data_IF_771326822208
#
_entry.id   IF_771326822208
#
_cell.length_a   1.000
_cell.length_b   1.000
_cell.length_c   1.000
_cell.angle_alpha   90.00
_cell.angle_beta   90.00
_cell.angle_gamma   90.00
#
_symmetry.space_group_name_H-M   'P 1'
#
loop_
_entity.id
_entity.type
_entity.pdbx_description
1 polymer ?
#
# COMPACT_ATOMS: atom_id res chain seq x y z
N UNK A 1 -13.22 -30.14 -66.14
CA UNK A 1 -12.11 -28.76 -66.00
C UNK A 1 -12.34 -28.23 -64.96
N UNK A 2 -10.74 -27.96 -64.43
CA UNK A 2 -10.30 -27.62 -63.29
C UNK A 2 -11.18 -25.97 -62.58
N UNK A 3 -11.17 -25.81 -61.22
CA UNK A 3 -10.89 -24.41 -61.01
C UNK A 3 -10.91 -25.20 -59.18
N UNK A 4 -9.18 -25.15 -58.87
CA UNK A 4 -8.93 -24.64 -57.58
C UNK A 4 -8.18 -23.22 -57.80
N UNK A 5 -8.81 -22.65 -56.39
CA UNK A 5 -8.03 -21.19 -56.00
C UNK A 5 -9.18 -20.40 -54.98
N UNK A 6 -9.15 -20.25 -53.94
CA UNK A 6 -7.94 -19.40 -53.15
C UNK A 6 -8.84 -19.26 -51.17
N UNK A 7 -8.42 -19.60 -50.77
CA UNK A 7 -8.16 -19.68 -49.49
C UNK A 7 -6.78 -19.41 -48.47
N UNK A 8 -6.14 -18.46 -48.37
CA UNK A 8 -5.19 -18.22 -47.74
C UNK A 8 -4.94 -16.72 -47.11
N UNK A 9 -5.84 -16.46 -46.54
CA UNK A 9 -5.40 -15.25 -45.69
C UNK A 9 -6.41 -14.63 -44.09
N UNK A 10 -6.03 -15.49 -43.17
CA UNK A 10 -6.52 -15.12 -41.66
C UNK A 10 -5.74 -16.12 -41.22
N UNK A 11 -4.21 -16.00 -41.05
CA UNK A 11 -3.34 -16.34 -39.62
C UNK A 11 -2.29 -15.23 -39.26
N UNK A 12 -2.47 -14.17 -39.66
CA UNK A 12 -0.99 -13.53 -39.39
C UNK A 12 -1.87 -12.18 -38.24
N UNK A 13 -2.57 -11.86 -37.73
CA UNK A 13 -3.13 -11.01 -36.72
C UNK A 13 -2.90 -11.70 -35.25
N UNK A 14 -3.04 -13.01 -35.16
CA UNK A 14 -3.54 -13.70 -33.82
C UNK A 14 -1.99 -13.62 -32.82
N UNK A 15 -0.79 -13.53 -33.77
CA UNK A 15 0.64 -13.95 -33.38
C UNK A 15 0.85 -12.95 -32.78
N UNK A 16 1.07 -11.55 -33.66
CA UNK A 16 1.44 -9.92 -33.07
C UNK A 16 1.24 -9.35 -31.68
N UNK A 17 -0.23 -9.97 -31.35
CA UNK A 17 -1.27 -9.86 -30.04
C UNK A 17 -0.52 -10.48 -28.86
N UNK A 18 -0.44 -12.18 -29.28
CA UNK A 18 0.27 -12.68 -28.41
C UNK A 18 1.79 -12.18 -27.99
N UNK A 19 2.93 -11.64 -28.66
CA UNK A 19 4.34 -11.44 -28.84
C UNK A 19 3.89 -10.36 -27.90
N UNK A 20 3.57 -9.04 -27.78
CA UNK A 20 3.20 -7.99 -27.29
C UNK A 20 2.76 -8.01 -25.74
N UNK A 21 1.89 -8.98 -25.25
CA UNK A 21 1.81 -9.07 -23.86
C UNK A 21 2.78 -10.10 -23.18
N UNK A 22 3.50 -11.03 -24.14
CA UNK A 22 4.74 -11.83 -23.76
C UNK A 22 6.06 -10.73 -23.65
N UNK A 23 5.99 -9.53 -24.80
CA UNK A 23 7.09 -8.73 -24.28
C UNK A 23 7.14 -7.79 -23.19
N UNK A 24 5.73 -7.06 -23.23
CA UNK A 24 5.57 -6.34 -21.91
C UNK A 24 5.70 -7.08 -20.85
N UNK A 25 5.23 -8.53 -20.43
CA UNK A 25 5.36 -8.87 -19.14
C UNK A 25 7.10 -9.25 -19.18
N UNK A 26 7.59 -9.52 -20.02
CA UNK A 26 9.39 -9.63 -19.78
C UNK A 26 10.02 -8.28 -19.30
N UNK A 27 9.48 -7.16 -19.74
CA UNK A 27 10.18 -5.58 -19.12
C UNK A 27 9.76 -5.50 -17.95
N UNK A 28 8.32 -5.76 -17.42
CA UNK A 28 8.06 -5.46 -16.03
C UNK A 28 8.52 -6.92 -15.28
N UNK A 29 8.81 -8.06 -15.41
CA UNK A 29 9.47 -8.82 -15.10
C UNK A 29 10.79 -8.67 -14.49
N UNK A 30 11.57 -8.01 -15.68
CA UNK A 30 12.82 -7.53 -15.53
C UNK A 30 13.35 -6.28 -14.66
N UNK A 31 12.15 -5.49 -14.40
CA UNK A 31 12.02 -4.21 -13.29
C UNK A 31 12.08 -4.58 -11.97
N UNK A 32 10.98 -5.78 -11.80
CA UNK A 32 10.60 -6.27 -10.55
C UNK A 32 11.49 -7.13 -9.94
N UNK A 33 12.55 -7.72 -11.00
CA UNK A 33 13.85 -8.87 -9.91
C UNK A 33 15.07 -8.09 -9.36
N UNK A 34 15.21 -6.35 -10.06
CA UNK A 34 15.93 -5.32 -9.34
C UNK A 34 15.71 -5.55 -8.16
N UNK A 35 14.41 -5.57 -7.48
CA UNK A 35 14.39 -4.79 -6.22
C UNK A 35 13.19 -6.86 -5.64
N UNK A 36 13.09 -7.84 -6.13
CA UNK A 36 12.55 -8.64 -5.51
C UNK A 36 13.09 -9.69 -6.34
N UNK A 37 13.24 -10.87 -5.71
CA UNK A 37 13.60 -12.16 -6.17
C UNK A 37 12.73 -12.33 -7.19
N UNK A 38 13.69 -13.46 -8.35
CA UNK A 38 12.44 -14.26 -9.31
C UNK A 38 11.06 -15.00 -9.18
N UNK A 39 11.21 -15.98 -7.75
CA UNK A 39 10.00 -16.46 -7.50
C UNK A 39 9.10 -15.34 -6.84
N UNK A 40 9.18 -14.24 -6.41
CA UNK A 40 8.68 -13.42 -5.84
C UNK A 40 7.74 -12.72 -7.36
N UNK A 41 8.76 -12.14 -7.51
CA UNK A 41 8.07 -10.89 -9.21
C UNK A 41 7.49 -12.12 -10.18
N UNK A 42 7.58 -13.29 -10.36
CA UNK A 42 6.71 -14.15 -11.25
C UNK A 42 5.30 -14.94 -10.55
N UNK A 43 5.57 -14.82 -8.88
CA UNK A 43 4.30 -14.57 -7.90
C UNK A 43 3.38 -13.61 -8.40
N UNK A 44 3.72 -12.05 -8.73
CA UNK A 44 3.55 -10.74 -8.42
C UNK A 44 2.60 -10.99 -9.76
N UNK A 45 3.07 -11.22 -10.85
CA UNK A 45 3.50 -10.69 -12.07
C UNK A 45 2.19 -11.62 -12.39
N UNK A 46 2.15 -12.71 -12.02
CA UNK A 46 0.84 -13.85 -12.11
C UNK A 46 -0.29 -13.55 -11.91
N UNK A 47 -0.36 -12.92 -10.02
CA UNK A 47 -1.55 -12.82 -9.04
C UNK A 47 -2.32 -11.03 -9.02
N UNK A 48 -1.08 -10.26 -9.68
CA UNK A 48 -0.82 -8.79 -9.42
C UNK A 48 -0.94 -8.93 -7.76
N UNK A 49 -1.17 -9.55 -6.97
CA UNK A 49 -0.81 -9.57 -5.28
C UNK A 49 -0.03 -10.71 -4.71
N UNK A 50 0.64 -10.34 -3.85
CA UNK A 50 1.03 -11.43 -2.63
C UNK A 50 0.36 -11.08 -1.43
N UNK A 51 -0.18 -12.33 -0.60
CA UNK A 51 -0.12 -11.09 1.19
C UNK A 51 -0.27 -13.01 1.65
N UNK A 52 0.48 -11.85 2.79
CA UNK A 52 1.28 -13.24 3.92
C UNK A 52 0.75 -12.39 5.53
N UNK A 53 0.86 -13.18 6.56
CA UNK A 53 0.10 -13.01 7.54
C UNK A 53 0.16 -14.06 8.46
N UNK A 54 1.06 -14.05 9.93
CA UNK A 54 1.26 -14.79 10.89
C UNK A 54 1.50 -14.23 12.10
N UNK A 55 1.32 -15.18 12.81
CA UNK A 55 1.30 -15.13 14.15
C UNK A 55 2.94 -15.78 15.01
N UNK A 56 4.17 -15.05 15.47
CA UNK A 56 5.43 -15.57 15.19
C UNK A 56 5.92 -14.76 16.24
N UNK A 57 6.90 -15.16 16.78
CA UNK A 57 7.62 -14.51 17.78
C UNK A 57 9.12 -13.63 16.66
N UNK A 58 9.51 -14.43 16.34
CA UNK A 58 11.12 -14.17 15.26
C UNK A 58 10.23 -14.07 13.56
N UNK A 59 10.46 -12.85 13.29
CA UNK A 59 9.75 -12.68 11.94
C UNK A 59 10.98 -12.36 11.14
N UNK A 60 11.10 -12.98 9.88
CA UNK A 60 11.96 -12.55 9.12
C UNK A 60 11.20 -12.38 7.63
N UNK A 61 11.17 -10.53 7.29
CA UNK A 61 10.13 -10.80 5.77
C UNK A 61 10.46 -11.45 4.71
N UNK A 62 9.20 -11.94 4.22
CA UNK A 62 9.13 -13.12 2.97
C UNK A 62 8.78 -12.58 1.67
N UNK A 63 8.51 -11.20 2.11
CA UNK A 63 8.05 -10.54 0.49
C UNK A 63 8.52 -9.32 0.33
N UNK A 64 10.18 -9.10 1.26
CA UNK A 64 11.62 -8.11 0.98
C UNK A 64 10.76 -7.50 -0.06
N UNK A 65 11.01 -5.92 0.01
CA UNK A 65 11.61 -5.72 -1.38
C UNK A 65 12.93 -5.17 -1.21
N UNK A 66 13.65 -5.40 -1.99
CA UNK A 66 15.12 -4.94 -1.67
C UNK A 66 15.75 -3.66 -2.35
N UNK A 67 14.58 -2.47 -2.10
CA UNK A 67 15.37 -1.00 -2.43
C UNK A 67 16.17 -0.33 -1.49
N UNK A 68 15.81 1.03 -1.71
CA UNK A 68 17.02 2.08 -0.62
C UNK A 68 16.10 2.13 0.24
N UNK A 69 14.98 2.41 0.48
CA UNK A 69 13.98 2.93 1.20
C UNK A 69 13.19 1.23 1.92
N UNK A 70 13.46 -0.02 1.24
CA UNK A 70 12.93 -1.08 1.51
C UNK A 70 13.99 -1.75 2.72
N UNK A 71 15.38 -1.59 2.38
CA UNK A 71 16.40 -2.15 3.42
C UNK A 71 15.95 -1.57 4.87
N UNK A 72 15.19 -0.36 5.11
CA UNK A 72 15.18 0.14 6.52
C UNK A 72 14.05 -0.55 7.10
N UNK A 73 12.83 -1.07 6.06
CA UNK A 73 11.62 -1.54 6.95
C UNK A 73 11.92 -2.52 8.26
N UNK A 74 12.75 -3.56 7.68
CA UNK A 74 12.49 -4.60 8.76
C UNK A 74 13.44 -3.83 9.98
N UNK A 75 13.77 -3.26 10.34
CA UNK A 75 14.31 -2.57 11.45
C UNK A 75 13.84 -1.28 12.36
N UNK A 76 12.57 -0.95 11.33
CA UNK A 76 12.08 0.50 11.80
C UNK A 76 11.44 0.03 13.21
N UNK A 77 10.59 -1.01 13.39
CA UNK A 77 10.35 -1.68 14.26
C UNK A 77 11.33 -1.76 16.07
N UNK A 78 12.56 -2.19 15.58
CA UNK A 78 13.67 -2.38 16.28
C UNK A 78 14.35 -1.11 16.96
N UNK A 79 14.18 -0.11 15.81
CA UNK A 79 14.32 1.86 15.78
C UNK A 79 14.14 2.26 16.64
N UNK A 80 12.69 1.89 16.97
CA UNK A 80 11.84 2.53 17.80
C UNK A 80 12.14 2.46 19.59
N UNK A 81 12.54 1.73 19.52
CA UNK A 81 13.24 1.73 21.11
C UNK A 81 12.75 0.16 21.83
N UNK A 82 11.85 -0.49 21.16
CA UNK A 82 11.35 -1.73 21.31
C UNK A 82 11.94 -2.57 21.70
N UNK A 83 12.35 -3.28 23.64
CA UNK A 83 12.25 -4.28 23.88
C UNK A 83 11.29 -6.27 23.35
N UNK A 84 10.30 -5.57 23.08
CA UNK A 84 8.95 -6.83 23.09
C UNK A 84 8.98 -6.82 21.52
N UNK A 85 8.87 -7.69 20.79
CA UNK A 85 8.82 -8.29 19.23
C UNK A 85 7.63 -8.73 18.75
N UNK A 86 6.99 -8.11 17.81
CA UNK A 86 5.55 -8.18 17.58
C UNK A 86 5.20 -9.68 17.72
N UNK A 87 4.14 -10.18 17.79
CA UNK A 87 3.59 -11.01 18.02
C UNK A 87 2.46 -11.47 16.79
N UNK A 88 2.16 -10.26 15.84
CA UNK A 88 1.89 -10.46 14.70
C UNK A 88 2.04 -9.97 13.73
N UNK A 89 1.92 -10.02 11.95
CA UNK A 89 2.92 -9.68 11.34
C UNK A 89 1.56 -10.16 9.85
N UNK A 90 1.51 -9.15 8.97
CA UNK A 90 0.84 -9.16 7.69
C UNK A 90 2.32 -8.22 6.68
N UNK A 91 2.68 -8.87 5.60
CA UNK A 91 3.24 -8.67 4.33
C UNK A 91 1.87 -8.51 2.87
N UNK A 92 2.24 -7.47 2.61
CA UNK A 92 1.56 -7.16 1.20
C UNK A 92 2.60 -6.97 0.17
N UNK A 93 2.64 -7.01 -0.89
CA UNK A 93 2.70 -6.54 -2.07
C UNK A 93 1.70 -6.53 -3.67
N UNK A 94 1.81 -5.73 -4.01
CA UNK A 94 0.73 -5.11 -5.22
C UNK A 94 1.52 -4.74 -6.37
N UNK A 95 1.18 -5.13 -7.20
CA UNK A 95 1.68 -4.56 -8.37
C UNK A 95 0.37 -3.49 -9.26
N UNK A 96 0.60 -2.59 -9.18
CA UNK A 96 -0.62 -1.52 -10.15
C UNK A 96 0.13 -1.00 -11.45
N UNK A 97 -0.36 -1.42 -12.23
CA UNK A 97 -0.52 -0.99 -13.59
C UNK A 97 -0.54 0.95 -14.01
N UNK A 98 0.12 1.51 -14.64
CA UNK A 98 -0.12 3.14 -14.42
C UNK A 98 -0.81 3.39 -15.55
N UNK A 99 -2.25 3.81 -16.10
CA UNK A 99 -2.72 3.95 -16.94
C UNK A 99 -2.25 4.95 -18.17
N UNK A 100 -2.31 5.04 -19.18
CA UNK A 100 -1.36 5.31 -20.58
C UNK A 100 -2.46 6.81 -20.68
N UNK A 101 -1.71 7.91 -19.72
CA UNK A 101 -1.87 9.70 -20.26
C UNK A 101 -0.05 10.32 -20.20
N UNK A 102 -0.22 10.20 -21.61
CA UNK A 102 1.28 10.99 -22.12
C UNK A 102 1.84 11.53 -20.87
N UNK A 103 2.86 11.26 -20.09
CA UNK A 103 3.39 11.87 -18.89
C UNK A 103 4.40 10.17 -18.93
N UNK A 104 5.55 10.55 -19.11
CA UNK A 104 6.50 9.60 -18.05
C UNK A 104 6.96 9.85 -16.70
N UNK A 105 6.02 10.42 -16.44
CA UNK A 105 6.03 11.31 -14.97
C UNK A 105 5.29 11.18 -13.70
N UNK A 106 4.29 10.38 -13.73
CA UNK A 106 3.70 10.01 -12.81
C UNK A 106 4.87 9.73 -11.57
N UNK A 107 5.96 10.72 -11.03
CA UNK A 107 6.84 10.58 -10.31
C UNK A 107 6.33 10.51 -8.37
N UNK A 108 7.10 9.80 -8.07
CA UNK A 108 7.33 9.83 -6.75
C UNK A 108 6.38 11.13 -6.01
N UNK A 109 6.73 12.18 -6.71
CA UNK A 109 6.43 13.47 -6.36
C UNK A 109 4.73 13.58 -5.87
N UNK A 110 3.97 13.04 -6.81
CA UNK A 110 2.73 13.17 -6.98
C UNK A 110 1.97 12.37 -6.29
N UNK A 111 2.62 10.92 -6.36
CA UNK A 111 2.13 9.97 -4.79
C UNK A 111 2.66 10.36 -3.53
N UNK A 112 3.86 11.33 -3.34
CA UNK A 112 3.95 11.56 -2.02
C UNK A 112 3.15 12.76 -1.44
N UNK A 113 2.43 13.52 -2.69
CA UNK A 113 1.61 14.73 -2.22
C UNK A 113 -0.24 13.74 -2.08
N UNK A 114 -0.45 13.06 -2.44
CA UNK A 114 -1.65 12.64 -2.10
C UNK A 114 -1.65 11.40 -1.01
N UNK A 115 -0.36 10.59 -0.40
CA UNK A 115 -0.31 9.73 0.47
C UNK A 115 -0.07 10.53 1.42
N UNK A 116 0.17 12.03 1.59
CA UNK A 116 0.25 13.35 2.53
C UNK A 116 -1.05 13.58 2.17
N UNK A 117 -2.17 13.55 1.71
CA UNK A 117 -3.66 13.96 2.14
C UNK A 117 -4.24 13.31 3.13
N UNK A 118 -3.88 13.14 4.07
CA UNK A 118 -4.78 12.41 5.19
C UNK A 118 -6.11 12.97 5.06
N UNK A 119 -6.90 13.73 4.74
CA UNK A 119 -8.20 14.17 4.58
C UNK A 119 -9.01 13.65 3.30
N UNK A 120 -8.32 12.94 2.72
CA UNK A 120 -8.81 11.85 1.68
C UNK A 120 -8.73 10.35 2.41
N UNK A 121 -8.58 10.03 3.09
CA UNK A 121 -8.40 9.11 3.87
C UNK A 121 -10.62 8.35 4.42
N UNK A 122 -11.23 9.99 4.46
CA UNK A 122 -12.19 9.90 5.21
C UNK A 122 -13.51 9.44 4.04
N UNK A 123 -14.19 8.84 4.52
CA UNK A 123 -14.88 8.03 3.62
C UNK A 123 -14.46 6.20 3.11
N UNK A 124 -12.91 5.98 3.11
CA UNK A 124 -12.62 4.83 2.37
C UNK A 124 -13.40 3.78 2.75
N UNK A 125 -13.78 2.94 2.21
CA UNK A 125 -14.69 1.88 2.50
C UNK A 125 -13.76 0.40 2.45
N UNK A 126 -14.73 -1.10 3.50
CA UNK A 126 -13.97 -1.91 3.36
C UNK A 126 -14.60 -2.82 3.22
N UNK A 127 -14.74 -4.18 2.68
CA UNK A 127 -15.59 -5.48 3.03
C UNK A 127 -15.43 -5.78 4.63
N UNK A 128 -16.40 -5.92 5.54
CA UNK A 128 -15.93 -6.34 7.00
C UNK A 128 -16.44 -7.79 6.83
N UNK A 129 -15.60 -8.79 7.02
CA UNK A 129 -15.75 -10.07 7.46
C UNK A 129 -16.89 -10.64 8.29
N UNK A 130 -16.70 -9.63 9.37
CA UNK A 130 -17.31 -10.05 10.17
C UNK A 130 -18.82 -9.72 9.74
N UNK A 131 -18.97 -8.63 8.97
CA UNK A 131 -20.19 -8.53 9.03
C UNK A 131 -21.16 -8.39 8.21
N UNK A 132 -20.15 -8.93 7.22
CA UNK A 132 -20.39 -9.42 5.50
C UNK A 132 -20.88 -8.40 4.77
N UNK A 133 -20.50 -7.03 4.99
CA UNK A 133 -21.04 -6.08 4.08
C UNK A 133 -20.08 -4.79 3.95
N UNK A 134 -20.19 -4.14 2.96
CA UNK A 134 -19.08 -3.24 2.67
C UNK A 134 -19.51 -1.89 4.47
N UNK A 135 -18.36 -1.32 4.05
CA UNK A 135 -18.66 -0.12 5.58
C UNK A 135 -17.53 0.88 5.03
N UNK A 136 -17.61 1.75 6.16
CA UNK A 136 -16.92 2.96 6.01
C UNK A 136 -15.35 2.31 7.19
N UNK A 137 -14.55 2.39 6.59
CA UNK A 137 -12.91 2.49 7.85
C UNK A 137 -12.65 3.54 8.61
N UNK A 138 -12.69 4.21 7.42
CA UNK A 138 -12.37 6.03 8.35
C UNK A 138 -13.45 6.96 8.24
N UNK A 139 -14.27 6.82 9.04
CA UNK A 139 -15.69 7.71 9.81
C UNK A 139 -14.99 9.70 9.30
N UNK A 140 -13.78 9.60 10.35
CA UNK A 140 -13.20 10.93 10.47
C UNK A 140 -11.47 10.80 9.67
N UNK A 141 -10.95 11.64 9.22
CA UNK A 141 -9.45 11.85 8.84
C UNK A 141 -8.66 13.12 8.66
N UNK A 142 -8.33 13.71 9.29
CA UNK A 142 -7.33 14.85 9.46
C UNK A 142 -6.34 14.53 10.00
N UNK A 143 -5.15 15.69 9.56
CA UNK A 143 -4.03 16.25 10.05
C UNK A 143 -4.36 17.17 11.26
N UNK A 144 -3.54 16.80 12.45
CA UNK A 144 -3.21 17.53 13.32
C UNK A 144 -2.20 18.56 13.94
N UNK A 145 -1.82 19.68 14.41
CA UNK A 145 -1.12 20.47 14.63
C UNK A 145 0.31 19.39 15.43
N UNK A 146 -0.07 18.77 16.49
CA UNK A 146 0.87 18.35 17.32
C UNK A 146 -0.12 16.97 18.03
N UNK A 147 0.68 16.32 19.27
CA UNK A 147 -0.18 15.29 19.48
C UNK A 147 -0.95 15.40 21.15
N UNK A 148 -0.59 16.45 21.57
CA UNK A 148 -1.40 17.34 22.74
C UNK A 148 -2.29 17.97 22.61
N UNK A 149 -2.73 18.98 22.02
CA UNK A 149 -3.48 20.03 21.33
C UNK A 149 -4.55 19.26 20.00
N UNK A 150 -3.82 18.31 19.31
CA UNK A 150 -4.67 18.14 18.47
C UNK A 150 -5.80 18.57 17.33
N UNK A 151 -5.40 20.31 17.24
CA UNK A 151 -6.31 21.41 16.15
C UNK A 151 -6.08 20.30 15.24
N UNK A 152 -7.12 20.44 14.29
CA UNK A 152 -7.51 20.42 13.15
C UNK A 152 -6.46 21.00 11.99
N UNK A 153 -5.53 20.60 10.74
CA UNK A 153 -5.00 21.48 10.13
C UNK A 153 -5.79 20.72 8.72
N UNK A 154 -4.86 21.95 7.84
CA UNK A 154 -4.51 21.57 6.45
C UNK A 154 -3.81 20.23 6.02
N UNK A 155 -4.40 19.25 5.31
CA UNK A 155 -2.80 18.50 4.89
C UNK A 155 -1.59 19.09 4.36
N UNK A 156 -0.57 18.72 5.41
CA UNK A 156 0.22 19.49 4.54
C UNK A 156 1.45 19.08 3.07
N UNK A 157 0.65 19.42 2.54
CA UNK A 157 1.21 18.54 1.10
C UNK A 157 2.03 19.62 0.32
N UNK A 158 2.68 20.72 0.84
CA UNK A 158 3.52 21.75 0.13
C UNK A 158 4.71 21.35 -0.63
N UNK A 159 5.01 20.96 0.85
CA UNK A 159 6.85 20.77 1.32
C UNK A 159 6.93 19.45 0.74
N UNK A 160 8.51 19.22 0.24
CA UNK A 160 8.85 17.74 -0.22
C UNK A 160 8.45 16.31 1.43
N UNK A 161 8.42 15.38 1.12
CA UNK A 161 8.23 14.89 2.17
C UNK A 161 9.09 13.82 3.08
N UNK A 162 10.24 13.84 2.10
CA UNK A 162 11.33 13.55 3.07
C UNK A 162 11.78 14.18 4.51
N UNK A 163 11.70 13.15 6.00
CA UNK A 163 11.82 13.67 7.26
C UNK A 163 11.02 14.06 7.51
N UNK A 164 9.08 14.35 7.36
CA UNK A 164 8.08 14.84 7.41
C UNK A 164 7.68 13.62 8.61
N UNK A 165 7.01 15.10 9.09
CA UNK A 165 5.74 13.97 10.26
C UNK A 165 4.53 14.66 10.19
N UNK A 166 3.26 13.45 9.82
CA UNK A 166 2.20 14.26 10.62
C UNK A 166 1.43 13.81 11.36
N UNK A 167 0.83 14.39 12.45
CA UNK A 167 -0.39 13.56 13.17
C UNK A 167 -1.37 13.69 12.88
N UNK A 168 -2.16 12.81 12.49
CA UNK A 168 -3.24 12.49 12.14
C UNK A 168 -4.33 11.81 13.27
N UNK A 169 -5.74 12.65 13.28
CA UNK A 169 -6.54 11.66 14.13
C UNK A 169 -7.69 11.22 12.73
N UNK A 170 -8.15 10.36 13.32
CA UNK A 170 -8.60 8.77 12.33
C UNK A 170 -9.61 8.18 13.45
N UNK A 171 -10.70 8.10 13.17
CA UNK A 171 -12.24 7.47 13.71
C UNK A 171 -12.25 6.26 12.94
N UNK A 172 -11.87 5.04 13.44
CA UNK A 172 -12.05 4.01 13.05
C UNK A 172 -13.47 3.39 12.94
N UNK A 173 -14.18 2.69 12.31
CA UNK A 173 -15.35 2.04 12.68
C UNK A 173 -15.11 0.66 13.63
N UNK A 174 -14.13 0.05 13.90
CA UNK A 174 -13.77 -0.98 15.11
C UNK A 174 -13.01 -0.63 15.87
N UNK A 175 -11.70 0.24 15.92
CA UNK A 175 -11.41 1.04 17.28
C UNK A 175 -11.73 2.03 18.03
N UNK A 176 -12.40 3.18 17.33
CA UNK A 176 -12.89 4.28 17.75
C UNK A 176 -11.83 5.43 17.18
N UNK A 177 -11.69 6.70 18.03
CA UNK A 177 -11.21 7.75 17.34
C UNK A 177 -9.52 7.34 17.88
N UNK A 178 -8.37 7.60 17.10
CA UNK A 178 -7.24 7.58 18.23
C UNK A 178 -5.94 8.42 16.97
N UNK A 179 -5.33 9.06 17.57
CA UNK A 179 -4.08 9.65 16.82
C UNK A 179 -3.50 8.32 16.71
N UNK A 180 -2.67 9.00 15.31
CA UNK A 180 -1.28 7.87 14.59
C UNK A 180 -0.50 9.25 13.97
N UNK A 181 0.75 8.42 14.32
CA UNK A 181 1.81 9.86 13.74
C UNK A 181 2.44 8.66 12.36
N UNK A 182 2.26 9.54 11.32
CA UNK A 182 2.91 9.17 9.83
C UNK A 182 4.13 9.71 9.71
N UNK A 183 4.98 9.43 9.77
CA UNK A 183 7.02 9.54 9.41
C UNK A 183 7.12 9.10 7.52
N UNK A 184 7.39 10.02 7.08
CA UNK A 184 8.26 10.22 5.68
C UNK A 184 9.17 10.02 5.37
N UNK A 185 10.03 9.33 4.36
CA UNK A 185 11.19 9.20 3.44
C UNK A 185 10.79 9.37 2.00
N UNK A 186 11.75 10.41 1.14
CA UNK A 186 11.36 10.17 -0.46
C UNK A 186 12.44 10.31 -1.07
N UNK A 187 12.58 9.42 -1.98
CA UNK A 187 13.83 9.16 -2.87
C UNK A 187 13.06 9.17 -4.09
N UNK A 188 13.78 9.53 -5.24
CA UNK A 188 13.71 9.69 -6.60
C UNK A 188 12.29 8.53 -7.04
N UNK A 189 12.83 7.33 -7.05
CA UNK A 189 12.07 6.35 -7.33
C UNK A 189 11.13 5.82 -6.36
N UNK A 190 11.33 5.71 -5.04
CA UNK A 190 10.33 5.66 -3.50
C UNK A 190 10.37 6.78 -2.82
N UNK A 191 9.31 6.18 -1.98
CA UNK A 191 8.79 7.20 -1.30
C UNK A 191 8.17 5.66 0.11
N UNK A 192 8.67 5.81 1.12
CA UNK A 192 8.05 5.13 2.61
C UNK A 192 7.52 5.70 3.71
N UNK A 193 6.26 5.54 4.06
CA UNK A 193 5.07 5.87 4.68
C UNK A 193 5.60 5.10 6.01
N UNK A 194 5.73 5.35 7.03
CA UNK A 194 5.76 4.95 8.75
C UNK A 194 4.90 5.35 9.56
N UNK A 195 3.81 4.42 9.38
CA UNK A 195 2.18 4.75 10.56
C UNK A 195 2.40 3.85 11.94
N UNK A 196 2.63 4.81 13.01
CA UNK A 196 2.47 4.02 14.51
C UNK A 196 1.67 5.16 15.23
N UNK A 197 1.00 3.91 15.88
CA UNK A 197 -0.44 4.41 16.38
C UNK A 197 -0.13 5.19 17.87
N UNK A 198 -0.42 6.79 18.32
CA UNK A 198 0.06 6.91 19.67
C UNK A 198 -1.12 6.98 21.01
N UNK A 199 -2.11 6.57 20.09
CA UNK A 199 -3.02 6.46 21.23
C UNK A 199 -3.20 4.55 21.12
N UNK A 200 -3.90 4.30 22.49
CA UNK A 200 -4.30 3.06 22.92
C UNK A 200 -5.23 2.18 21.59
N UNK A 201 -4.97 1.50 21.13
CA UNK A 201 -5.85 0.97 20.19
C UNK A 201 -7.24 -0.25 21.48
N UNK A 202 -8.53 0.15 21.10
CA UNK A 202 -9.35 -0.36 21.74
C UNK A 202 -10.43 -1.02 21.00
N UNK A 203 -10.51 -2.40 21.37
CA UNK A 203 -11.65 -3.32 21.09
C UNK A 203 -12.67 -3.67 22.40
N UNK A 204 -13.62 -2.88 21.92
CA UNK A 204 -15.18 -3.38 22.82
C UNK A 204 -14.62 -2.78 23.79
N UNK A 205 -14.02 -1.17 23.83
CA UNK A 205 -13.99 -1.00 25.69
C UNK A 205 -12.50 -1.85 26.29
N UNK A 206 -11.78 -2.69 25.73
CA UNK A 206 -10.73 -3.37 26.20
C UNK A 206 -9.16 -2.42 25.37
N UNK A 207 -8.47 -2.06 25.65
CA UNK A 207 -7.13 -1.41 25.07
C UNK A 207 -6.33 -2.61 25.26
N UNK A 208 -6.07 -3.06 23.71
CA UNK A 208 -5.50 -4.20 22.92
C UNK A 208 -4.37 -4.05 22.43
N UNK A 209 -3.77 -2.85 22.22
CA UNK A 209 -2.69 -2.51 21.19
C UNK A 209 -2.19 -1.61 21.74
N UNK A 210 -1.11 -1.27 22.66
CA UNK A 210 -0.36 0.16 23.58
C UNK A 210 -0.03 1.20 22.60
N UNK A 211 -0.18 2.48 22.85
CA UNK A 211 1.00 3.39 22.18
C UNK A 211 1.53 2.78 21.69
N UNK A 212 2.40 2.84 20.25
CA UNK A 212 3.50 2.71 19.33
C UNK A 212 3.52 0.77 19.56
N UNK A 213 2.71 0.25 19.71
CA UNK A 213 2.55 -0.87 19.30
C UNK A 213 2.29 -1.62 18.36
N UNK A 214 1.79 -0.62 17.28
CA UNK A 214 1.41 -1.14 15.81
C UNK A 214 2.05 -0.02 14.97
N UNK A 215 2.50 -0.63 14.29
CA UNK A 215 3.62 -0.44 13.00
C UNK A 215 3.25 -0.62 11.35
N UNK A 216 3.21 0.19 10.68
CA UNK A 216 2.30 0.14 9.46
C UNK A 216 3.76 0.90 8.68
N UNK A 217 4.34 -0.21 7.98
CA UNK A 217 5.55 0.41 6.98
C UNK A 217 4.97 0.08 5.63
N UNK A 218 4.83 1.27 4.58
CA UNK A 218 4.64 1.28 3.40
C UNK A 218 5.21 2.02 2.48
N UNK A 219 5.92 1.11 1.32
CA UNK A 219 6.75 2.14 0.28
C UNK A 219 5.90 1.44 -1.10
N UNK A 220 5.79 2.76 -1.77
CA UNK A 220 5.74 2.89 -2.75
C UNK A 220 6.90 3.18 -3.82
N UNK A 221 7.05 2.02 -4.70
CA UNK A 221 7.90 1.96 -5.55
C UNK A 221 7.94 1.93 -7.04
N UNK A 222 8.48 2.93 -8.19
CA UNK A 222 8.15 3.38 -9.08
C UNK A 222 9.32 2.03 -10.05
N UNK A 223 8.67 1.34 -11.25
CA UNK A 223 8.86 0.48 -12.13
C UNK A 223 8.53 1.14 -13.81
N UNK A 224 8.77 2.73 -13.32
CA UNK A 224 8.09 2.92 -14.65
C UNK A 224 6.98 2.91 -15.36
N UNK A 225 6.58 1.84 -16.22
CA UNK A 225 4.98 1.53 -16.46
C UNK A 225 4.20 1.53 -15.17
N UNK A 226 4.46 0.78 -14.02
CA UNK A 226 4.18 0.40 -12.53
C UNK A 226 4.66 0.66 -11.67
N UNK A 227 3.85 0.60 -10.18
CA UNK A 227 3.95 0.29 -9.11
C UNK A 227 3.93 -0.38 -8.44
N UNK A 228 5.06 -1.10 -7.84
CA UNK A 228 5.14 -2.18 -6.80
C UNK A 228 4.94 -1.40 -5.22
N UNK A 229 3.65 -1.86 -5.08
CA UNK A 229 3.33 -1.41 -3.56
C UNK A 229 3.81 -2.16 -2.43
N UNK A 230 4.69 -2.49 -1.39
CA UNK A 230 5.41 -2.86 -0.49
C UNK A 230 4.74 -2.63 1.06
N UNK A 231 4.08 -3.67 1.92
CA UNK A 231 3.12 -3.36 3.21
C UNK A 231 4.06 -4.29 3.56
N UNK A 232 4.18 -3.59 5.30
CA UNK A 232 4.48 -4.35 6.56
C UNK A 232 3.74 -4.02 7.46
N UNK A 233 3.29 -4.96 8.35
CA UNK A 233 2.41 -4.06 9.50
C UNK A 233 2.58 -4.99 10.74
N UNK A 234 2.91 -4.72 12.03
CA UNK A 234 3.54 -5.51 12.76
C UNK A 234 2.92 -4.62 13.75
N UNK A 235 2.75 -5.93 14.56
CA UNK A 235 1.74 -5.47 16.15
C UNK A 235 2.26 -6.23 16.83
N UNK A 236 2.31 -5.93 18.11
CA UNK A 236 2.45 -6.33 19.87
C UNK A 236 1.13 -5.77 19.89
N UNK A 237 0.09 -7.07 20.27
CA UNK A 237 -0.95 -7.45 20.53
C UNK A 237 -1.08 -7.91 22.06
N UNK A 238 -2.13 -7.34 23.24
CA UNK A 238 -2.15 -8.83 24.11
C UNK A 238 -2.83 -9.35 23.70
N UNK A 239 -2.00 -10.95 24.33
CA UNK A 239 -2.32 -12.32 23.53
C UNK A 239 -3.43 -12.97 23.93
N UNK A 240 -4.58 -12.59 23.19
CA UNK A 240 -5.91 -13.56 23.45
C UNK A 240 -6.41 -14.85 21.70
N UNK A 241 -6.20 -16.00 22.38
CA UNK A 241 -5.55 -16.69 21.16
C UNK A 241 -6.97 -16.73 20.72
N UNK A 242 -8.37 -16.55 21.18
CA UNK A 242 -9.78 -16.57 20.70
C UNK A 242 -9.81 -15.07 19.45
N UNK A 243 -8.68 -14.09 19.96
CA UNK A 243 -9.15 -13.26 18.71
C UNK A 243 -8.05 -12.80 17.65
N UNK A 244 -7.53 -13.74 17.02
CA UNK A 244 -5.95 -13.93 16.54
C UNK A 244 -6.69 -13.94 14.95
N UNK A 245 -7.42 -14.91 15.22
CA UNK A 245 -8.02 -14.86 13.51
C UNK A 245 -8.86 -13.62 13.15
N UNK A 246 -9.25 -13.40 14.03
CA UNK A 246 -9.81 -12.23 13.76
C UNK A 246 -9.99 -10.70 13.23
N UNK A 247 -8.37 -10.74 14.26
CA UNK A 247 -7.51 -9.60 14.21
C UNK A 247 -6.68 -10.20 12.64
N UNK A 248 -6.39 -11.33 12.27
CA UNK A 248 -6.10 -11.41 10.88
C UNK A 248 -6.27 -10.77 9.99
N UNK A 249 -7.95 -11.33 9.62
CA UNK A 249 -8.97 -10.83 8.91
C UNK A 249 -9.40 -9.63 8.78
N UNK A 250 -8.98 -8.71 10.02
CA UNK A 250 -9.62 -7.49 10.39
C UNK A 250 -8.16 -6.63 9.93
N UNK A 251 -6.88 -6.86 10.12
CA UNK A 251 -5.61 -6.00 9.45
C UNK A 251 -5.56 -6.62 8.31
N UNK A 252 -6.26 -7.15 7.71
CA UNK A 252 -5.62 -7.96 5.83
C UNK A 252 -7.13 -6.70 5.23
N UNK A 253 -8.26 -6.90 5.77
CA UNK A 253 -9.22 -6.35 5.22
C UNK A 253 -9.25 -4.82 5.26
N UNK A 254 -8.22 -3.94 6.20
CA UNK A 254 -8.03 -3.06 5.94
C UNK A 254 -6.48 -2.46 5.39
N UNK A 255 -5.64 -3.40 5.26
CA UNK A 255 -4.79 -3.10 4.15
C UNK A 255 -4.82 -3.65 3.03
N UNK A 256 -5.68 -4.19 2.41
CA UNK A 256 -6.25 -4.44 0.90
C UNK A 256 -7.58 -3.25 0.71
N UNK A 257 -7.93 -2.11 1.47
CA UNK A 257 -8.55 -1.08 1.84
C UNK A 257 -7.62 0.20 1.40
N UNK A 258 -6.64 0.46 2.15
CA UNK A 258 -5.28 1.20 1.96
C UNK A 258 -5.20 1.09 0.75
N UNK A 259 -4.76 -0.34 0.22
CA UNK A 259 -4.51 -0.57 -0.75
C UNK A 259 -5.13 0.26 -2.22
N UNK A 260 -6.18 -0.11 -1.91
CA UNK A 260 -7.35 0.09 -3.01
C UNK A 260 -7.57 1.98 -2.99
N UNK A 261 -7.67 2.48 -1.69
CA UNK A 261 -7.53 3.64 -1.69
C UNK A 261 -6.21 4.37 -2.34
N UNK A 262 -5.14 3.89 -2.26
CA UNK A 262 -3.95 3.98 -2.71
C UNK A 262 -4.25 3.58 -3.90
N UNK A 263 -4.46 2.91 -5.07
CA UNK A 263 -4.77 2.68 -6.40
C UNK A 263 -5.83 3.82 -7.15
N UNK A 264 -6.53 4.14 -5.91
CA UNK A 264 -7.26 4.99 -6.54
C UNK A 264 -7.10 6.43 -6.54
N UNK A 265 -6.05 6.53 -5.96
CA UNK A 265 -5.12 7.61 -6.01
C UNK A 265 -4.22 7.37 -7.81
N UNK A 266 -3.92 6.62 -7.94
CA UNK A 266 -2.63 6.16 -9.12
C UNK A 266 -4.04 6.64 -10.29
N UNK A 267 -5.28 5.86 -10.28
CA UNK A 267 -6.36 6.96 -11.12
C UNK A 267 -6.94 7.95 -11.18
N UNK A 268 -6.63 8.63 -10.01
CA UNK A 268 -7.34 10.23 -10.07
C UNK A 268 -6.15 11.15 -10.89
N UNK A 269 -5.27 11.10 -10.49
CA UNK A 269 -3.51 11.61 -11.21
C UNK A 269 -3.65 11.22 -12.75
N UNK A 270 -4.53 10.08 -13.29
CA UNK A 270 -4.24 10.01 -14.60
C UNK A 270 -5.83 11.03 -15.03
N UNK A 271 -6.57 11.36 -14.85
CA UNK A 271 -7.87 12.14 -15.02
C UNK A 271 -7.06 13.48 -15.15
N UNK A 272 -6.57 13.63 -14.07
CA UNK A 272 -6.13 15.53 -14.02
C UNK A 272 -5.27 15.35 -15.04
N UNK A 273 -4.30 14.80 -15.39
CA UNK A 273 -3.48 14.58 -16.53
C UNK A 273 -3.89 14.95 -18.00
N UNK A 274 -5.14 13.86 -18.28
CA UNK A 274 -5.85 14.03 -19.18
C UNK A 274 -6.61 14.95 -19.77
N UNK A 275 -7.05 16.10 -18.60
CA UNK A 275 -7.83 17.04 -19.08
C UNK A 275 -7.05 18.65 -19.12
N UNK A 276 -6.01 18.76 -18.41
CA UNK A 276 -4.93 19.48 -19.18
C UNK A 276 -4.16 19.56 -20.16
N UNK A 277 -4.26 18.43 -20.97
CA UNK A 277 -4.03 18.23 -22.47
C UNK A 277 -5.04 18.70 -23.66
N UNK A 278 -6.69 18.86 -23.11
CA UNK A 278 -7.70 18.81 -23.91
C UNK A 278 -7.88 20.49 -24.28
N UNK A 279 -6.93 21.19 -23.16
CA UNK A 279 -7.29 22.88 -23.72
C UNK A 279 -5.89 23.40 -24.18
#
# INVERSE_FOLDING_TARGET
>A
MKKQKNAKFYSTCFMLLFSFNALANVEVKSSLEKVLSDEIANELLKNGKIEKSSYIKEYTPHLFLDSELGREVPNYWKLSGKTQEPVFYFEGLYLTKKTPSTNPGKNIQEVSKNVRSISTLEGVEYYSNSRKKMRILYEESFAVNNPNERMRISDPIEKNADNQVIYALQRDSTFGRFLYKYSYKQKKNEILINITNIDNLTLAGIKIIKPENMVSSIIVYDLGDYFVTYTLIEVDVISVSVIENKMKKSFAARAEALFAWLSSVFDKIDKMNSTELSE
#
